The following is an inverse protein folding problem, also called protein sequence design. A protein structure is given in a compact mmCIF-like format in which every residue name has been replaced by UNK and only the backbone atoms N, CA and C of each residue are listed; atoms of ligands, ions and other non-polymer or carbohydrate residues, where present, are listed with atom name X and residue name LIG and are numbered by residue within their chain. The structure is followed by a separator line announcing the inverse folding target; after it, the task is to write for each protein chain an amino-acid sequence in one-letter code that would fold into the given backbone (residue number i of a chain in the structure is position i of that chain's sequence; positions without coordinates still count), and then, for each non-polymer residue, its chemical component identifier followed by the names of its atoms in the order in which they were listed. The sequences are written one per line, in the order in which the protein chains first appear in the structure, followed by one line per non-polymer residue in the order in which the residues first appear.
data_IF_099799257629
#
_entry.id   IF_099799257629
#
_cell.length_a   1.000
_cell.length_b   1.000
_cell.length_c   1.000
_cell.angle_alpha   90.00
_cell.angle_beta   90.00
_cell.angle_gamma   90.00
#
_symmetry.space_group_name_H-M   'P 1'
#
loop_
_entity.id
_entity.type
_entity.pdbx_description
1 polymer ?
#
# COMPACT_ATOMS: atom_id res chain seq x y z
N UNK A 1 -15.73 0.87 10.15
CA UNK A 1 -15.76 2.76 9.98
C UNK A 1 -14.73 2.86 8.88
N UNK A 2 -14.91 3.98 8.96
CA UNK A 2 -13.83 4.83 7.94
C UNK A 2 -12.77 5.38 9.30
N UNK A 3 -11.29 5.53 9.13
CA UNK A 3 -10.24 5.98 10.40
C UNK A 3 -9.11 6.70 9.19
N UNK A 4 -8.27 7.39 9.96
CA UNK A 4 -7.31 7.90 9.58
C UNK A 4 -6.24 7.08 10.32
N UNK A 5 -4.94 7.04 9.00
CA UNK A 5 -4.12 6.52 9.56
C UNK A 5 -2.79 7.77 9.73
N UNK A 6 -2.37 7.11 11.73
CA UNK A 6 -1.83 8.10 12.52
C UNK A 6 -0.43 8.24 11.59
N UNK A 7 0.41 9.57 11.96
CA UNK A 7 1.86 9.99 11.36
C UNK A 7 2.45 9.03 12.33
N UNK A 8 3.67 7.98 11.77
CA UNK A 8 4.02 7.45 12.02
C UNK A 8 5.73 8.02 12.70
N UNK A 9 6.59 7.29 13.98
CA UNK A 9 7.74 7.82 13.69
C UNK A 9 8.23 7.31 12.65
N UNK A 10 8.50 8.07 11.95
CA UNK A 10 10.02 8.04 10.81
C UNK A 10 11.07 7.38 10.95
N UNK A 11 11.74 6.90 10.22
CA UNK A 11 12.90 5.79 10.74
C UNK A 11 12.67 4.17 11.39
N UNK A 12 11.64 4.19 11.52
CA UNK A 12 10.92 2.67 11.69
C UNK A 12 11.23 1.81 10.67
N UNK A 13 12.09 0.63 10.73
CA UNK A 13 12.79 -0.50 9.91
C UNK A 13 11.19 -0.96 8.97
N UNK A 14 10.94 -1.49 7.71
CA UNK A 14 9.96 -1.91 7.50
C UNK A 14 9.96 -3.76 8.24
N UNK A 15 9.03 -3.58 8.56
CA UNK A 15 8.79 -5.53 9.33
C UNK A 15 8.63 -6.63 8.27
N UNK A 16 9.62 -7.42 8.84
CA UNK A 16 10.03 -8.46 7.81
C UNK A 16 8.69 -9.61 7.45
N UNK A 17 8.44 -9.81 6.17
CA UNK A 17 7.57 -10.73 5.86
C UNK A 17 7.42 -11.75 4.72
N UNK A 18 6.76 -12.81 4.58
CA UNK A 18 6.96 -13.94 3.41
C UNK A 18 5.35 -13.97 3.06
N UNK A 19 5.45 -13.40 2.28
CA UNK A 19 3.54 -13.56 1.66
C UNK A 19 3.26 -14.35 0.27
N UNK A 20 1.80 -14.82 0.10
CA UNK A 20 1.68 -15.55 -1.04
C UNK A 20 1.01 -14.28 -2.09
N UNK A 21 1.29 -14.05 -3.13
CA UNK A 21 0.67 -13.56 -4.29
C UNK A 21 -0.24 -13.97 -4.88
N UNK A 22 -1.17 -13.31 -5.56
CA UNK A 22 -1.90 -13.18 -6.06
C UNK A 22 -1.68 -14.74 -7.97
N UNK A 23 -0.20 -14.20 -8.13
CA UNK A 23 0.50 -15.00 -9.23
C UNK A 23 0.86 -16.53 -8.59
N UNK A 24 0.60 -16.78 -7.28
CA UNK A 24 1.06 -17.94 -6.63
C UNK A 24 2.34 -18.26 -6.19
N UNK A 25 3.15 -17.09 -6.30
CA UNK A 25 4.79 -16.79 -5.94
C UNK A 25 4.66 -16.46 -4.73
N UNK A 26 5.77 -16.70 -3.73
CA UNK A 26 5.59 -15.96 -2.57
C UNK A 26 6.35 -15.27 -2.70
N UNK A 27 6.49 -13.78 -2.16
CA UNK A 27 7.60 -12.68 -2.11
C UNK A 27 7.97 -12.40 -0.25
N UNK A 28 8.95 -12.25 -0.29
CA UNK A 28 9.61 -11.54 0.90
C UNK A 28 10.32 -10.08 0.70
N UNK A 29 9.76 -8.88 1.58
CA UNK A 29 9.71 -7.80 1.82
C UNK A 29 11.09 -7.66 0.73
N UNK A 30 12.33 -8.83 1.16
CA UNK A 30 13.95 -8.42 0.44
C UNK A 30 13.70 -8.78 -1.15
N UNK A 31 13.10 -9.51 -1.71
CA UNK A 31 13.05 -10.05 -2.86
C UNK A 31 11.79 -8.45 -3.54
N UNK A 32 10.87 -7.74 -2.93
CA UNK A 32 10.55 -6.69 -3.42
C UNK A 32 11.12 -5.39 -3.49
N UNK A 33 12.46 -5.35 -2.50
CA UNK A 33 12.77 -4.11 -2.18
C UNK A 33 13.85 -3.91 -3.68
N UNK A 34 13.18 -2.58 -3.71
CA UNK A 34 13.43 -1.82 -4.81
C UNK A 34 15.41 -0.73 -4.51
N UNK A 35 15.81 -0.70 -5.86
CA UNK A 35 17.15 -0.58 -5.88
C UNK A 35 17.19 0.98 -4.74
N UNK A 36 15.99 2.28 -4.89
CA UNK A 36 16.30 3.41 -4.31
C UNK A 36 14.76 3.85 -3.34
N UNK A 37 14.42 2.41 -3.06
CA UNK A 37 13.21 2.58 -2.22
C UNK A 37 11.96 1.38 -2.55
N UNK A 38 11.04 1.52 -1.46
CA UNK A 38 10.16 0.67 -1.51
C UNK A 38 8.47 0.84 -1.11
N UNK A 39 7.72 0.79 -1.94
CA UNK A 39 6.44 1.27 -1.48
C UNK A 39 5.26 -0.10 -1.00
N UNK A 40 5.06 -0.43 0.14
CA UNK A 40 3.98 -0.92 0.47
C UNK A 40 2.67 -0.41 0.87
N UNK A 41 1.75 -0.66 0.87
CA UNK A 41 0.26 -0.69 0.89
C UNK A 41 -1.05 -1.38 0.93
N UNK A 42 -1.38 -1.07 2.12
CA UNK A 42 -2.53 -2.10 2.54
C UNK A 42 -3.96 -2.02 1.64
N UNK A 43 -4.41 -2.78 1.32
CA UNK A 43 -5.46 -2.63 0.12
C UNK A 43 -6.70 -3.45 0.90
N UNK A 44 -7.83 -3.53 -0.03
CA UNK A 44 -8.50 -4.28 -0.08
C UNK A 44 -9.29 -4.75 -1.26
N UNK A 45 -9.97 -5.08 -1.80
CA UNK A 45 -11.28 -5.77 -2.74
C UNK A 45 -12.52 -4.54 -3.41
N UNK A 46 -13.29 -4.41 -1.91
CA UNK A 46 -14.82 -4.00 -1.57
C UNK A 46 -14.34 -2.36 -1.30
N UNK A 47 -13.11 -2.34 -0.70
CA UNK A 47 -13.55 -0.97 -0.12
C UNK A 47 -13.74 0.22 -0.96
N UNK A 48 -15.03 1.24 -1.18
CA UNK A 48 -15.00 2.22 -2.41
C UNK A 48 -14.17 3.55 -2.08
N UNK A 49 -12.97 3.62 -1.37
CA UNK A 49 -12.09 4.22 -1.25
C UNK A 49 -10.57 3.86 -1.95
N UNK A 50 -10.65 1.90 -1.84
CA UNK A 50 -9.50 1.73 -2.87
C UNK A 50 -10.07 1.84 -3.96
N UNK A 51 -11.47 1.09 -4.34
CA UNK A 51 -11.72 1.11 -5.60
C UNK A 51 -11.66 2.29 -6.71
N UNK A 52 -11.68 3.20 -5.79
CA UNK A 52 -11.58 4.80 -5.89
C UNK A 52 -10.37 4.83 -6.50
N UNK A 53 -9.34 4.53 -6.33
CA UNK A 53 -8.12 4.94 -6.23
C UNK A 53 -7.49 3.82 -7.35
N UNK A 54 -7.86 2.33 -7.27
CA UNK A 54 -7.15 1.45 -8.02
C UNK A 54 -6.22 1.41 -9.13
N UNK A 55 -6.82 2.55 -10.14
CA UNK A 55 -6.41 2.78 -11.88
C UNK A 55 -4.96 3.76 -11.19
N UNK A 56 -5.08 4.97 -9.83
CA UNK A 56 -4.36 5.56 -9.88
C UNK A 56 -3.19 4.68 -9.41
N UNK A 57 -3.46 3.94 -8.68
CA UNK A 57 -2.40 3.03 -8.15
C UNK A 57 -1.54 2.29 -8.73
N UNK A 58 -2.10 1.89 -9.45
CA UNK A 58 -1.66 1.15 -10.97
C UNK A 58 -0.53 1.80 -11.52
N UNK A 59 -1.44 3.11 -12.04
CA UNK A 59 -0.58 4.44 -12.64
C UNK A 59 0.75 4.78 -11.87
N UNK A 60 0.54 5.06 -10.72
CA UNK A 60 1.87 5.47 -9.16
C UNK A 60 2.91 4.16 -9.51
N UNK A 61 2.47 3.17 -9.56
CA UNK A 61 3.42 1.76 -9.05
C UNK A 61 4.22 1.99 -10.32
N UNK A 62 3.43 1.75 -11.99
CA UNK A 62 4.02 2.18 -13.24
C UNK A 62 5.57 3.38 -13.05
N UNK A 63 4.76 4.82 -12.70
CA UNK A 63 6.20 5.33 -12.51
C UNK A 63 7.18 4.95 -11.47
N UNK A 64 6.60 4.72 -10.33
CA UNK A 64 7.83 4.71 -9.50
C UNK A 64 8.40 3.75 -9.50
N UNK A 65 8.34 2.72 -10.58
CA UNK A 65 9.58 1.91 -10.78
C UNK A 65 10.28 2.30 -11.76
N UNK A 66 10.27 3.09 -13.11
CA UNK A 66 11.28 3.83 -13.45
C UNK A 66 11.91 4.85 -12.72
N UNK A 67 11.84 5.15 -11.29
CA UNK A 67 12.62 5.98 -10.67
C UNK A 67 13.55 4.70 -9.58
N UNK A 68 13.09 3.89 -9.85
CA UNK A 68 13.73 2.37 -8.74
C UNK A 68 13.64 2.54 -7.71
N UNK A 69 12.07 2.54 -7.34
CA UNK A 69 11.21 2.13 -6.55
C UNK A 69 9.84 1.22 -6.94
N UNK A 70 10.26 0.15 -6.14
CA UNK A 70 9.09 -0.52 -6.41
C UNK A 70 8.20 -0.68 -5.34
N UNK A 71 6.78 -0.93 -5.38
CA UNK A 71 5.78 -1.17 -4.88
C UNK A 71 4.76 -2.58 -4.48
N UNK A 72 4.24 -3.12 -3.89
CA UNK A 72 3.99 -4.52 -3.52
C UNK A 72 2.38 -3.86 -2.61
N UNK A 73 1.10 -4.62 -2.62
CA UNK A 73 -0.04 -4.49 -2.09
C UNK A 73 -0.27 -5.49 -0.83
N UNK A 74 -0.75 -5.15 0.26
CA UNK A 74 -0.91 -6.42 1.08
C UNK A 74 -2.45 -6.16 1.44
N UNK A 75 -3.17 -7.62 1.37
CA UNK A 75 -4.51 -7.77 1.50
C UNK A 75 -5.02 -8.17 2.71
N UNK A 76 -4.79 -7.85 4.51
CA UNK A 76 -4.76 -8.60 5.00
C UNK A 76 -6.46 -8.61 5.80
N UNK A 77 -7.84 -8.34 5.29
CA UNK A 77 -9.21 -8.38 5.50
C UNK A 77 -9.52 -9.89 5.93
N UNK A 78 -10.28 -9.94 7.29
CA UNK A 78 -11.03 -11.15 7.17
C UNK A 78 -11.80 -11.64 6.10
N UNK A 79 -11.27 -12.83 5.59
CA UNK A 79 -12.06 -13.04 4.43
C UNK A 79 -13.33 -13.85 4.36
N UNK A 80 -14.06 -14.34 5.90
CA UNK A 80 -14.46 -15.09 6.00
C UNK A 80 -15.92 -14.38 6.25
N UNK A 81 -15.81 -13.05 7.26
CA UNK A 81 -16.74 -12.09 6.96
C UNK A 81 -16.66 -11.64 5.78
N UNK A 82 -15.65 -11.00 4.92
CA UNK A 82 -15.77 -10.37 4.03
C UNK A 82 -15.15 -10.84 3.16
N UNK A 83 -16.07 -11.84 1.90
CA UNK A 83 -15.37 -12.92 0.73
C UNK A 83 -15.43 -12.08 -0.43
N UNK A 84 -15.60 -11.26 -0.68
CA UNK A 84 -15.54 -10.28 -1.81
C UNK A 84 -13.91 -10.03 -1.94
N UNK A 85 -13.32 -10.34 -0.26
CA UNK A 85 -11.33 -9.93 -0.37
C UNK A 85 -11.11 -11.53 -0.43
N UNK A 86 -11.60 -12.61 -0.84
CA UNK A 86 -11.39 -13.68 -0.83
C UNK A 86 -9.96 -13.43 -1.65
N UNK A 87 -8.99 -14.56 -1.98
CA UNK A 87 -7.58 -14.76 -2.95
C UNK A 87 -7.56 -15.00 -4.33
N UNK A 88 -9.61 -15.18 -4.56
CA UNK A 88 -9.29 -15.69 -5.84
C UNK A 88 -10.25 -14.24 -6.56
N UNK A 89 -10.94 -13.20 -5.63
CA UNK A 89 -11.42 -11.82 -5.66
C UNK A 89 -10.57 -10.92 -6.32
N UNK A 90 -8.99 -11.21 -5.20
CA UNK A 90 -7.88 -10.38 -5.09
C UNK A 90 -6.98 -11.00 -6.66
N UNK A 91 -7.13 -11.85 -7.06
CA UNK A 91 -6.63 -12.62 -8.56
C UNK A 91 -7.82 -11.04 -9.83
N UNK A 92 -8.63 -11.55 -9.30
CA UNK A 92 -9.76 -10.76 -10.43
C UNK A 92 -9.69 -9.37 -10.51
N UNK A 93 -9.02 -8.73 -9.31
CA UNK A 93 -9.52 -7.27 -8.78
C UNK A 93 -7.97 -6.75 -9.57
N UNK A 94 -6.74 -7.64 -9.30
CA UNK A 94 -5.52 -7.44 -9.74
C UNK A 94 -5.40 -7.52 -11.14
N UNK A 95 -5.99 -8.27 -11.78
CA UNK A 95 -6.45 -8.39 -13.27
C UNK A 95 -7.21 -7.01 -13.76
N UNK A 96 -8.23 -6.86 -13.27
CA UNK A 96 -9.16 -6.15 -13.36
C UNK A 96 -8.33 -4.25 -13.98
N UNK A 97 -7.63 -4.06 -12.76
CA UNK A 97 -6.73 -2.67 -12.53
C UNK A 97 -5.47 -2.78 -13.09
N UNK A 98 -4.93 -4.00 -13.85
CA UNK A 98 -3.57 -4.00 -14.50
C UNK A 98 -2.83 -3.79 -13.29
N UNK A 99 -2.54 -4.46 -12.36
CA UNK A 99 -1.62 -4.55 -11.08
C UNK A 99 -0.38 -5.21 -11.93
N UNK A 100 1.22 -4.35 -12.07
CA UNK A 100 2.25 -5.53 -12.23
C UNK A 100 2.77 -5.36 -11.66
N UNK A 101 2.35 -5.32 -10.07
CA UNK A 101 3.63 -5.50 -9.09
C UNK A 101 2.39 -6.64 -7.96
N UNK A 102 3.48 -7.32 -7.13
CA UNK A 102 2.83 -8.13 -5.95
C UNK A 102 1.49 -7.42 -5.48
N UNK A 103 1.10 -8.43 -5.65
CA UNK A 103 -0.79 -8.27 -4.27
C UNK A 103 -0.86 -9.17 -3.23
N UNK A 104 -0.32 -9.33 -2.44
CA UNK A 104 -0.12 -10.36 -1.44
C UNK A 104 -0.97 -10.30 -0.63
N UNK A 105 -1.48 -11.53 0.33
CA UNK A 105 -2.59 -11.97 0.69
C UNK A 105 -1.85 -12.08 2.10
N UNK A 106 -2.17 -11.62 3.45
CA UNK A 106 -1.92 -11.49 4.58
C UNK A 106 -2.99 -12.34 5.34
N UNK A 107 -2.92 -13.70 5.79
CA UNK A 107 -4.35 -14.04 6.06
C UNK A 107 -4.15 -14.25 7.62
N UNK A 108 -2.94 -13.85 8.32
CA UNK A 108 -3.17 -14.49 9.86
C UNK A 108 -3.07 -12.93 10.74
N UNK A 109 -3.24 -11.87 9.23
CA UNK A 109 -3.40 -10.30 9.59
C UNK A 109 -1.99 -10.06 10.65
N UNK A 110 -0.69 -10.55 10.81
CA UNK A 110 0.37 -10.57 11.66
C UNK A 110 0.89 -9.49 11.04
N UNK A 111 1.06 -9.01 9.77
CA UNK A 111 1.67 -8.44 8.99
C UNK A 111 1.56 -6.63 8.94
N UNK A 112 -0.27 -7.07 8.71
CA UNK A 112 -0.94 -5.37 9.05
C UNK A 112 -0.75 -5.24 10.57
N UNK A 113 -0.44 -6.06 11.79
CA UNK A 113 -0.17 -5.71 12.87
C UNK A 113 0.95 -4.93 12.98
N UNK A 114 1.59 -5.90 12.56
CA UNK A 114 3.63 -5.13 12.73
C UNK A 114 3.85 -3.95 12.20
N UNK A 115 3.00 -3.65 11.28
CA UNK A 115 3.27 -2.17 10.14
C UNK A 115 2.27 -1.26 11.10
N UNK A 116 1.44 -1.82 12.02
CA UNK A 116 0.35 -0.81 12.09
C UNK A 116 -0.68 -0.04 11.42
N UNK A 117 -0.67 -1.07 10.48
CA UNK A 117 -1.40 -0.79 9.48
C UNK A 117 -3.20 -0.38 9.88
N UNK A 118 -4.02 0.66 9.55
CA UNK A 118 -5.43 0.84 10.09
C UNK A 118 -6.49 0.78 9.35
N UNK A 119 -6.00 1.25 8.15
CA UNK A 119 -7.16 1.24 7.10
C UNK A 119 -6.66 1.04 5.73
N UNK A 120 -7.50 0.66 4.87
CA UNK A 120 -7.47 0.61 3.19
C UNK A 120 -8.00 1.78 2.34
N UNK A 121 -6.89 2.18 1.73
CA UNK A 121 -5.98 2.13 1.38
C UNK A 121 -5.00 2.92 2.69
N UNK A 122 -4.20 2.42 3.07
CA UNK A 122 -2.52 2.69 3.93
C UNK A 122 -1.33 2.35 2.99
N UNK A 123 -0.63 3.36 3.16
CA UNK A 123 0.35 3.30 2.24
C UNK A 123 1.85 3.91 3.24
N UNK A 124 2.42 3.24 3.05
CA UNK A 124 4.21 3.35 3.69
C UNK A 124 5.68 3.18 2.41
N UNK A 125 5.98 4.39 2.43
CA UNK A 125 7.27 4.53 1.72
C UNK A 125 8.58 4.82 2.46
N UNK A 126 9.57 3.66 1.92
CA UNK A 126 10.40 3.37 2.39
C UNK A 126 11.85 3.69 1.60
N UNK A 127 12.70 4.44 2.25
CA UNK A 127 14.49 4.38 1.33
C UNK A 127 15.04 2.83 1.33
N UNK A 128 15.97 3.24 0.66
CA UNK A 128 16.27 1.83 0.48
C UNK A 128 17.30 1.35 1.65
N UNK A 129 17.06 1.94 2.64
CA UNK A 129 17.73 1.02 3.76
C UNK A 129 16.92 0.82 4.65
N UNK A 130 15.27 0.38 4.09
CA UNK A 130 13.87 -0.20 4.30
C UNK A 130 13.64 0.88 5.42
N UNK A 131 14.13 2.06 5.94
CA UNK A 131 13.76 3.33 6.56
C UNK A 131 12.29 3.77 6.53
N UNK A 132 11.32 3.73 6.99
CA UNK A 132 10.24 4.42 6.81
C UNK A 132 10.37 6.07 6.67
N UNK A 133 10.06 6.47 5.88
CA UNK A 133 10.38 7.68 4.89
C UNK A 133 8.98 8.80 4.65
N UNK A 134 7.86 7.72 4.62
CA UNK A 134 6.48 8.40 3.64
C UNK A 134 5.43 7.62 4.77
N UNK A 135 4.38 8.39 5.17
CA UNK A 135 3.14 7.56 5.38
C UNK A 135 1.77 8.51 5.57
N UNK A 136 1.24 8.52 4.68
CA UNK A 136 0.39 9.20 4.29
C UNK A 136 -0.53 8.65 2.71
N UNK A 137 -1.39 9.68 2.07
CA UNK A 137 -2.19 9.54 1.21
C UNK A 137 -1.58 9.48 -0.08
N UNK A 138 -2.65 8.50 -1.46
CA UNK A 138 -1.42 8.25 -2.65
C UNK A 138 -1.37 10.04 -3.23
N UNK A 139 -2.70 10.94 -3.15
CA UNK A 139 -2.26 11.92 -4.03
C UNK A 139 -3.48 12.81 -3.39
N UNK A 140 -3.52 14.05 -3.73
CA UNK A 140 -4.87 14.77 -3.04
C UNK A 140 -6.57 15.01 -3.27
N UNK A 141 -6.56 13.65 -4.47
CA UNK A 141 -7.76 13.71 -4.79
C UNK A 141 -8.73 12.73 -4.11
N UNK A 142 -10.02 12.72 -4.14
CA UNK A 142 -11.05 12.86 -3.42
C UNK A 142 -11.80 11.65 -4.33
N UNK A 143 -12.25 10.18 -4.01
CA UNK A 143 -13.31 8.66 -4.47
C UNK A 143 -12.70 9.35 -6.07
N UNK A 144 -13.82 9.88 -6.72
CA UNK A 144 -13.94 10.29 -8.03
C UNK A 144 -13.38 11.14 -8.35
N UNK A 145 -12.49 12.08 -8.02
CA UNK A 145 -12.43 13.65 -8.67
C UNK A 145 -10.67 12.92 -10.02
N UNK A 146 -10.84 13.15 -10.90
CA UNK A 146 -9.99 13.07 -11.93
C UNK A 146 -9.61 14.05 -12.98
N UNK A 147 -8.90 15.61 -12.09
CA UNK A 147 -8.75 16.73 -12.80
C UNK A 147 -7.03 16.50 -12.60
N UNK A 148 -6.68 17.41 -13.55
CA UNK A 148 -5.83 17.65 -13.48
C UNK A 148 -4.36 18.44 -11.82
N UNK A 149 -5.45 19.22 -11.18
CA UNK A 149 -4.95 19.51 -9.99
C UNK A 149 -4.93 18.54 -9.13
N UNK A 150 -4.91 16.70 -9.08
CA UNK A 150 -4.89 16.22 -7.63
C UNK A 150 -3.29 15.91 -8.03
N UNK A 151 -2.61 16.50 -6.82
CA UNK A 151 -1.47 16.48 -6.34
C UNK A 151 -1.00 15.02 -6.19
N UNK A 152 0.21 14.34 -7.08
CA UNK A 152 0.77 13.10 -7.07
C UNK A 152 1.56 12.72 -5.74
N UNK A 153 1.31 12.65 -4.30
CA UNK A 153 1.91 13.55 -3.10
C UNK A 153 2.60 12.00 -2.93
N UNK A 154 2.20 10.96 -2.69
CA UNK A 154 3.15 9.98 -3.15
C UNK A 154 4.23 9.76 -3.99
N UNK A 155 4.09 10.10 -4.96
CA UNK A 155 4.79 9.93 -6.25
C UNK A 155 5.95 10.96 -6.33
N UNK A 156 5.79 12.26 -5.79
CA UNK A 156 6.84 13.33 -5.28
C UNK A 156 7.45 13.09 -4.22
N UNK A 157 7.17 12.84 -3.13
CA UNK A 157 7.66 12.06 -1.60
C UNK A 157 8.75 11.06 -2.24
N UNK A 158 8.53 10.30 -2.57
CA UNK A 158 9.46 9.08 -3.11
C UNK A 158 10.15 9.43 -4.29
N UNK A 159 10.04 10.51 -5.29
CA UNK A 159 11.08 10.82 -5.98
C UNK A 159 12.10 11.72 -5.05
N UNK A 160 11.74 12.18 -4.21
CA UNK A 160 12.21 12.92 -2.81
C UNK A 160 13.37 12.07 -2.62
N UNK A 161 12.67 10.88 -1.86
CA UNK A 161 13.44 9.92 -1.48
C UNK A 161 14.41 8.76 -1.81
N UNK A 162 13.94 8.73 -3.25
CA UNK A 162 14.96 8.01 -4.18
C UNK A 162 16.41 9.05 -4.40
N UNK A 163 16.54 10.53 -4.14
CA UNK A 163 17.36 10.99 -4.39
C UNK A 163 18.41 11.20 -3.04
N UNK A 164 17.31 11.49 -2.05
CA UNK A 164 17.61 12.31 -0.99
C UNK A 164 17.82 11.26 0.49
N UNK A 165 17.16 10.21 0.41
CA UNK A 165 17.04 8.84 1.41
C UNK A 165 16.03 9.44 2.67
N UNK A 166 15.05 11.09 2.17
CA UNK A 166 14.91 11.80 3.40
C UNK A 166 13.55 11.91 3.05
N UNK A 167 12.09 11.36 3.19
CA UNK A 167 10.58 11.93 3.26
C UNK A 167 10.41 13.74 3.53
N UNK A 168 9.29 14.21 2.67
CA UNK A 168 8.78 15.22 3.35
C UNK A 168 8.34 15.48 4.97
N UNK A 169 8.85 16.81 5.35
CA UNK A 169 8.56 16.95 6.48
C UNK A 169 6.63 16.49 6.80
N UNK A 170 5.79 17.60 5.88
CA UNK A 170 4.58 17.53 5.64
C UNK A 170 4.44 16.25 4.85
N UNK A 171 3.26 15.82 5.86
CA UNK A 171 2.35 14.73 4.89
C UNK A 171 1.22 14.29 5.25
N UNK A 172 0.15 14.26 4.17
CA UNK A 172 -1.48 13.86 4.65
C UNK A 172 -1.45 12.59 5.13
N UNK A 173 -2.49 11.87 5.88
CA UNK A 173 -2.88 10.72 6.53
C UNK A 173 -3.58 10.03 5.58
N UNK A 174 -3.56 8.90 4.83
CA UNK A 174 -4.46 7.87 4.32
C UNK A 174 -5.69 7.98 5.14
N UNK A 175 -6.94 8.07 4.40
CA UNK A 175 -7.89 7.89 4.79
C UNK A 175 -8.74 7.15 4.12
N UNK A 176 -9.58 5.84 4.57
CA UNK A 176 -10.40 4.70 4.26
C UNK A 176 -11.07 3.76 5.14
N UNK A 177 -11.57 2.91 4.60
CA UNK A 177 -12.02 2.24 5.73
C UNK A 177 -11.19 1.23 6.44
N UNK A 178 -11.27 1.10 8.00
CA UNK A 178 -10.67 0.31 8.42
C UNK A 178 -10.13 -1.42 7.86
N UNK A 179 -9.29 -1.57 8.28
CA UNK A 179 -8.94 -3.41 8.35
C UNK A 179 -10.29 -4.08 8.75
N UNK A 180 -10.21 -5.16 8.25
CA UNK A 180 -11.30 -6.33 9.14
C UNK A 180 -10.36 -7.16 9.75
N UNK A 181 -10.42 -7.07 10.99
CA UNK A 181 -9.70 -7.61 11.60
C UNK A 181 -10.76 -8.79 12.08
N UNK A 182 -9.75 -10.16 12.34
CA UNK A 182 -10.51 -11.29 12.87
C UNK A 182 -10.83 -11.34 14.34
N UNK A 183 -11.92 -11.59 14.48
CA UNK A 183 -11.87 -11.89 15.81
C UNK A 183 -11.13 -12.25 17.08
N UNK A 184 -10.34 -11.98 18.09
CA UNK A 184 -9.70 -12.64 18.41
C UNK A 184 -10.66 -13.95 19.61
N UNK A 185 -10.46 -15.40 19.25
CA UNK A 185 -11.21 -16.02 19.69
C UNK A 185 -10.24 -16.50 21.19
#
# INVERSE_FOLDING_TARGET
MSVNAPNEQLDLIAPDFELLSVDNNKYSLNSIAGEKGTVIVFICNHCPYVIAIAERLSFEANELKKIGINTAAIMSNDVLSYPEDSFDNMQKFSSKYNFDFPYLFDNTQEIAKKYSAVCTPDFFGFNNKLKLQYRGRIDSGVMNRNDNNIKRELFYAMETISRTGIGPSKQYNSFGCSIKWKNDE
#
